data_IF_068194378540
#
_entry.id   IF_068194378540
#
_cell.length_a   1.000
_cell.length_b   1.000
_cell.length_c   1.000
_cell.angle_alpha   90.00
_cell.angle_beta   90.00
_cell.angle_gamma   90.00
#
_symmetry.space_group_name_H-M   'P 1'
#
loop_
_entity.id
_entity.type
_entity.pdbx_description
1 polymer ?
#
# COMPACT_ATOMS: atom_id res chain seq x y z
N UNK A 1 17.35 18.39 -10.05
CA UNK A 1 16.97 17.70 -9.29
C UNK A 1 15.56 17.78 -9.20
N UNK A 2 15.10 16.82 -9.70
CA UNK A 2 13.30 16.78 -9.66
C UNK A 2 12.99 16.08 -8.68
N UNK A 3 12.80 17.32 -7.35
CA UNK A 3 12.06 17.06 -5.81
C UNK A 3 10.78 16.55 -6.57
N UNK A 4 10.37 14.89 -6.15
CA UNK A 4 9.50 14.51 -6.03
C UNK A 4 7.86 15.58 -5.77
N UNK A 5 6.73 15.32 -6.63
CA UNK A 5 6.14 17.02 -6.32
C UNK A 5 4.90 15.28 -5.91
N UNK A 6 4.83 15.68 -4.10
CA UNK A 6 4.35 14.85 -3.03
C UNK A 6 4.12 13.32 -3.11
N UNK A 7 4.77 13.11 -2.16
CA UNK A 7 4.39 11.81 -1.35
C UNK A 7 3.61 11.19 -2.20
N UNK A 8 3.55 9.62 -2.36
CA UNK A 8 2.49 8.93 -2.42
C UNK A 8 1.59 8.95 -1.42
N UNK A 9 2.23 8.89 -0.02
CA UNK A 9 1.02 8.30 1.40
C UNK A 9 -0.01 9.74 1.51
N UNK A 10 1.00 11.27 1.06
CA UNK A 10 -0.09 12.81 1.12
C UNK A 10 -1.14 12.05 -0.07
N UNK A 11 -0.34 11.88 -1.23
CA UNK A 11 -1.87 11.17 -2.09
C UNK A 11 -3.18 10.70 -1.67
N UNK A 12 -2.86 9.63 -1.61
CA UNK A 12 -3.41 8.62 -1.07
C UNK A 12 -4.65 8.88 0.41
N UNK A 13 -3.76 9.48 1.39
CA UNK A 13 -4.65 9.79 2.58
C UNK A 13 -5.87 11.35 2.04
N UNK A 14 -5.21 12.22 0.83
CA UNK A 14 -6.04 13.28 0.62
C UNK A 14 -7.55 12.93 -0.02
N UNK A 15 -7.45 11.28 -0.96
CA UNK A 15 -8.29 10.72 -1.79
C UNK A 15 -9.21 10.54 -0.83
N UNK A 16 -8.86 10.04 0.82
CA UNK A 16 -9.66 9.38 1.65
C UNK A 16 -10.10 9.70 2.69
N UNK A 17 -10.27 10.75 2.41
CA UNK A 17 -11.19 11.93 3.32
C UNK A 17 -12.47 11.46 4.65
N UNK A 18 -12.54 10.27 4.46
CA UNK A 18 -13.79 9.72 5.54
C UNK A 18 -13.07 8.19 5.49
N UNK A 19 -12.70 8.23 5.72
CA UNK A 19 -12.24 6.10 6.28
C UNK A 19 -12.72 6.13 8.03
N UNK A 20 -13.13 4.70 8.30
CA UNK A 20 -13.28 4.49 9.74
C UNK A 20 -11.87 3.89 9.92
N UNK A 21 -11.73 3.22 11.11
CA UNK A 21 -10.34 2.82 11.53
C UNK A 21 -9.87 1.83 11.13
N UNK A 22 -10.21 0.79 10.25
CA UNK A 22 -10.42 -0.26 9.81
C UNK A 22 -10.42 -0.30 8.37
N UNK A 23 -10.75 0.42 7.82
CA UNK A 23 -10.29 1.20 6.11
C UNK A 23 -9.28 1.95 6.47
N UNK A 24 -9.05 2.41 7.30
CA UNK A 24 -7.27 3.62 7.76
C UNK A 24 -6.06 2.35 7.84
N UNK A 25 -6.83 1.25 8.04
CA UNK A 25 -5.60 0.23 8.26
C UNK A 25 -5.25 -0.15 7.11
N UNK A 26 -6.35 -0.87 6.71
CA UNK A 26 -6.40 -1.46 5.60
C UNK A 26 -5.41 -0.35 4.10
N UNK A 27 -5.75 1.09 4.39
CA UNK A 27 -5.02 1.94 3.65
C UNK A 27 -3.94 2.42 3.57
N UNK A 28 -3.30 2.13 4.85
CA UNK A 28 -2.24 1.97 5.20
C UNK A 28 -1.29 1.10 4.84
N UNK A 29 -1.94 0.10 4.65
CA UNK A 29 -1.47 -1.43 3.98
C UNK A 29 -1.38 -1.22 2.58
N UNK A 30 -1.84 -0.27 1.92
CA UNK A 30 -1.97 -0.50 0.51
C UNK A 30 -1.36 0.66 0.36
N UNK A 31 -0.52 1.97 0.88
CA UNK A 31 0.03 2.76 0.92
C UNK A 31 1.74 1.53 0.54
N UNK A 32 1.42 0.80 2.02
CA UNK A 32 3.53 0.69 2.24
C UNK A 32 3.53 -0.88 0.67
N UNK A 33 2.07 -1.39 0.29
CA UNK A 33 2.76 -2.40 -0.64
C UNK A 33 2.76 -1.31 -1.99
N UNK A 34 2.15 -0.41 -2.26
CA UNK A 34 2.51 0.75 -3.17
C UNK A 34 4.01 1.05 -3.55
N UNK A 35 4.36 1.47 -2.22
CA UNK A 35 5.71 2.17 -2.07
C UNK A 35 6.65 1.24 -2.19
N UNK A 36 6.62 -0.22 -1.81
CA UNK A 36 7.71 -1.50 -1.95
C UNK A 36 7.30 -2.14 -3.78
N UNK A 37 6.33 -1.55 -4.23
CA UNK A 37 6.13 -2.45 -5.37
C UNK A 37 6.55 -1.12 -6.50
N UNK A 38 6.66 0.24 -6.28
CA UNK A 38 6.71 1.28 -6.92
C UNK A 38 8.52 1.88 -6.61
N UNK A 39 9.57 1.23 -5.80
CA UNK A 39 10.45 1.70 -5.01
C UNK A 39 11.18 1.59 -7.00
N UNK A 40 12.20 2.52 -6.92
CA UNK A 40 13.12 2.63 -8.01
C UNK A 40 14.24 1.86 -8.52
N UNK A 41 14.87 1.44 -7.48
CA UNK A 41 16.06 0.71 -7.47
C UNK A 41 14.90 -0.75 -7.61
N UNK A 42 15.70 -1.45 -8.48
CA UNK A 42 15.11 -2.54 -8.50
C UNK A 42 15.38 -3.42 -7.55
N UNK A 43 16.45 -3.87 -7.31
CA UNK A 43 17.35 -4.61 -6.35
C UNK A 43 16.20 -4.15 -4.68
N UNK A 44 15.40 -3.13 -4.53
CA UNK A 44 14.70 -2.87 -3.18
C UNK A 44 13.41 -2.96 -3.63
N UNK A 45 12.86 -3.49 -5.20
CA UNK A 45 11.59 -3.59 -5.12
C UNK A 45 10.96 -4.86 -4.99
N UNK A 46 9.90 -4.57 -4.33
CA UNK A 46 9.12 -6.31 -3.83
C UNK A 46 8.74 -7.05 -5.14
N UNK A 47 9.00 -8.18 -5.26
CA UNK A 47 8.93 -9.21 -6.09
C UNK A 47 7.47 -9.52 -6.00
N UNK A 48 6.71 -10.51 -7.02
CA UNK A 48 5.19 -10.72 -7.22
C UNK A 48 5.31 -11.50 -5.98
N UNK A 49 5.60 -12.67 -6.17
CA UNK A 49 5.96 -13.31 -4.52
C UNK A 49 6.03 -12.87 -3.14
N UNK A 50 6.71 -12.20 -2.79
CA UNK A 50 6.51 -11.13 -1.97
C UNK A 50 5.58 -10.12 -1.69
N UNK A 51 5.00 -9.70 -2.73
CA UNK A 51 3.62 -9.08 -2.59
C UNK A 51 2.36 -9.68 -2.39
N UNK A 52 2.33 -11.01 -2.92
CA UNK A 52 1.49 -11.75 -2.48
C UNK A 52 1.10 -12.20 -0.98
N UNK A 53 2.65 -12.29 -0.21
CA UNK A 53 2.18 -12.40 1.16
C UNK A 53 2.02 -11.27 2.49
N UNK A 54 2.09 -10.39 1.55
CA UNK A 54 1.83 -8.66 1.95
C UNK A 54 0.27 -8.40 2.88
N UNK A 55 0.05 -7.97 3.90
CA UNK A 55 -0.78 -8.02 4.86
C UNK A 55 -2.24 -7.19 3.97
N UNK A 56 -1.88 -6.44 3.05
CA UNK A 56 -2.97 -5.85 2.35
C UNK A 56 -3.60 -7.29 1.65
N UNK A 57 -3.17 -8.37 1.22
CA UNK A 57 -3.61 -9.55 0.28
C UNK A 57 -4.36 -10.40 1.37
N UNK A 58 -3.19 -10.80 2.65
CA UNK A 58 -3.80 -11.97 3.31
C UNK A 58 -4.39 -11.43 4.91
N UNK A 59 -4.83 -10.13 4.56
CA UNK A 59 -5.78 -9.85 6.03
C UNK A 59 -7.63 -10.00 5.16
N UNK A 60 -6.91 -9.51 3.87
CA UNK A 60 -8.33 -9.53 2.61
C UNK A 60 -9.16 -11.13 2.29
N UNK A 61 -8.09 -11.92 2.34
CA UNK A 61 -8.19 -13.48 2.32
C UNK A 61 -9.23 -14.09 3.32
N UNK A 62 -8.90 -13.44 4.07
CA UNK A 62 -10.13 -13.85 5.47
C UNK A 62 -11.50 -13.61 5.96
N UNK A 63 -11.96 -12.49 5.03
CA UNK A 63 -13.25 -11.85 4.47
C UNK A 63 -14.15 -12.98 3.64
N UNK A 64 -13.20 -12.98 2.78
CA UNK A 64 -13.11 -14.21 1.49
C UNK A 64 -13.65 -15.53 2.13
N UNK A 65 -13.28 -16.10 2.79
CA UNK A 65 -14.01 -17.60 3.59
C UNK A 65 -14.99 -17.59 4.62
N UNK A 66 -15.96 -16.95 3.95
CA UNK A 66 -17.32 -17.09 4.99
C UNK A 66 -18.27 -17.23 3.76
#
# INVERSE_FOLDING_TARGET
MVKPTRDLRTRLLTASSRMDDAETRELNHFIDLLERCLALNPDKRLTPSEALRHPFFTQKVQVASR
#
